data_IF_336345104421
#
_entry.id   IF_336345104421
#
_cell.length_a   1.000
_cell.length_b   1.000
_cell.length_c   1.000
_cell.angle_alpha   90.00
_cell.angle_beta   90.00
_cell.angle_gamma   90.00
#
_symmetry.space_group_name_H-M   'P 1'
#
loop_
_entity.id
_entity.type
_entity.pdbx_description
1 polymer ?
#
# COMPACT_ATOMS: atom_id res chain seq x y z
N UNK A 1 -49.39 24.42 6.91
CA UNK A 1 -49.47 23.57 8.15
C UNK A 1 -48.36 22.88 8.67
N UNK A 2 -47.91 23.58 10.01
CA UNK A 2 -46.46 22.97 10.43
C UNK A 2 -46.98 21.59 10.93
N UNK A 3 -46.52 20.51 10.38
CA UNK A 3 -46.42 19.05 10.92
C UNK A 3 -45.97 19.22 12.43
N UNK A 4 -46.98 18.86 13.43
CA UNK A 4 -46.53 18.96 14.51
C UNK A 4 -45.63 17.17 14.79
N UNK A 5 -44.50 17.06 14.76
CA UNK A 5 -43.94 15.64 15.42
C UNK A 5 -44.31 15.38 16.72
N UNK A 6 -45.01 14.27 16.19
CA UNK A 6 -45.35 13.87 18.20
C UNK A 6 -44.11 12.82 18.61
N UNK A 7 -44.41 12.88 20.13
CA UNK A 7 -43.13 11.93 20.65
C UNK A 7 -42.90 10.63 20.49
N UNK A 8 -43.82 9.93 19.26
CA UNK A 8 -43.80 8.68 18.88
C UNK A 8 -42.81 8.41 18.11
N UNK A 9 -43.32 9.53 16.99
CA UNK A 9 -42.39 9.93 15.62
C UNK A 9 -40.95 10.26 15.87
N UNK A 10 -40.97 10.92 17.12
CA UNK A 10 -39.44 11.59 17.56
C UNK A 10 -38.69 10.35 18.33
N UNK A 11 -39.16 9.51 19.02
CA UNK A 11 -38.74 7.85 19.10
C UNK A 11 -38.71 7.02 18.44
N UNK A 12 -39.53 6.64 17.47
CA UNK A 12 -39.25 6.38 16.43
C UNK A 12 -38.19 6.78 14.93
N UNK A 13 -37.83 7.92 14.74
CA UNK A 13 -36.94 8.87 14.06
C UNK A 13 -35.37 8.26 15.12
N UNK A 14 -35.49 8.56 16.23
CA UNK A 14 -34.37 8.39 16.99
C UNK A 14 -33.59 6.41 17.03
N UNK A 15 -34.47 5.47 17.16
CA UNK A 15 -34.34 4.11 16.91
C UNK A 15 -33.68 3.79 15.60
N UNK A 16 -34.60 4.73 14.54
CA UNK A 16 -34.11 4.32 13.20
C UNK A 16 -32.79 4.82 13.05
N UNK A 17 -32.27 5.91 13.53
CA UNK A 17 -31.41 7.03 13.62
C UNK A 17 -29.88 6.05 13.92
N UNK A 18 -30.07 5.68 15.12
CA UNK A 18 -29.00 4.64 16.19
C UNK A 18 -28.71 3.57 15.49
N UNK A 19 -30.01 2.86 15.00
CA UNK A 19 -29.76 1.56 14.04
C UNK A 19 -29.24 1.47 13.14
N UNK A 20 -29.37 2.57 12.41
CA UNK A 20 -29.06 3.06 10.97
C UNK A 20 -27.31 3.15 11.27
N UNK A 21 -26.87 4.22 12.53
CA UNK A 21 -25.55 4.38 12.61
C UNK A 21 -24.50 3.36 13.05
N UNK A 22 -25.34 2.14 13.98
CA UNK A 22 -24.94 0.98 14.70
C UNK A 22 -24.75 -0.40 13.40
N UNK A 23 -25.33 -0.01 12.06
CA UNK A 23 -25.52 -1.16 10.88
C UNK A 23 -24.23 -1.04 9.91
N UNK A 24 -24.39 0.71 9.89
CA UNK A 24 -23.58 1.78 9.11
C UNK A 24 -22.03 0.53 8.93
N UNK A 25 -20.83 0.92 10.09
CA UNK A 25 -19.94 0.40 10.27
C UNK A 25 -19.80 -0.62 9.79
N UNK A 26 -20.66 -1.56 9.55
CA UNK A 26 -20.76 -3.53 9.37
C UNK A 26 -21.26 -3.13 8.24
N UNK A 27 -21.64 -2.38 7.28
CA UNK A 27 -21.86 -2.46 5.59
C UNK A 27 -20.74 -1.80 5.26
N UNK A 28 -20.06 -0.81 5.88
CA UNK A 28 -19.32 -0.26 5.28
C UNK A 28 -17.75 -1.04 5.26
N UNK A 29 -17.55 -1.55 6.52
CA UNK A 29 -16.28 -2.53 6.47
C UNK A 29 -16.64 -3.57 5.14
N UNK A 30 -17.33 -4.31 5.27
CA UNK A 30 -18.02 -4.83 4.14
C UNK A 30 -18.16 -4.24 2.47
N UNK A 31 -18.32 -3.17 2.47
CA UNK A 31 -18.63 -2.62 0.79
C UNK A 31 -17.45 -1.97 0.57
N UNK A 32 -15.85 -1.71 1.60
CA UNK A 32 -14.77 -1.35 1.18
C UNK A 32 -13.68 -2.22 1.51
N UNK A 33 -14.57 -3.62 2.04
CA UNK A 33 -13.39 -4.85 2.09
C UNK A 33 -14.04 -6.50 1.39
N UNK A 34 -14.91 -5.71 0.32
CA UNK A 34 -15.47 -6.75 -0.35
C UNK A 34 -14.20 -7.58 -0.74
N UNK A 35 -14.81 -9.07 -0.95
CA UNK A 35 -13.82 -10.55 -1.26
C UNK A 35 -13.02 -9.93 -2.32
N UNK A 36 -11.63 -10.12 -2.44
CA UNK A 36 -10.91 -9.82 -3.97
C UNK A 36 -11.79 -10.54 -4.96
N UNK A 37 -12.35 -10.38 -6.44
CA UNK A 37 -12.91 -10.84 -6.96
C UNK A 37 -12.42 -12.08 -7.48
N UNK A 38 -12.95 -13.00 -7.73
CA UNK A 38 -12.38 -14.18 -8.37
C UNK A 38 -11.32 -13.67 -9.24
N UNK A 39 -11.63 -12.74 -10.40
CA UNK A 39 -10.80 -12.00 -11.45
C UNK A 39 -9.46 -11.47 -10.54
N UNK A 40 -9.68 -10.72 -9.38
CA UNK A 40 -8.63 -9.97 -9.08
C UNK A 40 -7.86 -10.92 -8.45
N UNK A 41 -7.96 -12.11 -7.90
CA UNK A 41 -7.43 -13.13 -7.39
C UNK A 41 -6.43 -14.06 -8.54
N UNK A 42 -7.24 -14.14 -9.51
CA UNK A 42 -6.35 -14.49 -10.73
C UNK A 42 -5.13 -13.07 -10.95
N UNK A 43 -5.99 -12.31 -11.42
CA UNK A 43 -4.83 -10.69 -11.71
C UNK A 43 -3.61 -10.77 -10.37
N UNK A 44 -3.74 -11.07 -9.81
CA UNK A 44 -2.91 -10.51 -8.39
C UNK A 44 -2.24 -11.94 -8.20
N UNK A 45 -2.35 -13.29 -8.97
CA UNK A 45 -1.97 -14.07 -8.95
C UNK A 45 -0.90 -14.39 -7.68
N UNK A 46 -1.70 -14.49 -6.82
CA UNK A 46 -1.22 -15.26 -5.42
C UNK A 46 -1.57 -16.41 -5.91
N UNK A 47 -1.58 -17.28 -7.04
CA UNK A 47 -0.26 -18.56 -7.18
C UNK A 47 1.01 -18.24 -7.05
N UNK A 48 1.76 -18.13 -6.06
CA UNK A 48 3.66 -17.41 -6.40
C UNK A 48 4.12 -18.64 -6.95
N UNK A 49 3.50 -19.83 -7.71
CA UNK A 49 4.32 -20.81 -7.91
C UNK A 49 3.30 -21.60 -9.08
N UNK A 50 3.98 -21.43 -10.31
CA UNK A 50 3.43 -22.59 -11.12
C UNK A 50 4.81 -22.86 -11.03
N UNK A 51 4.60 -24.27 -10.49
CA UNK A 51 6.55 -25.18 -10.16
C UNK A 51 7.06 -25.55 -11.14
N UNK A 52 6.07 -25.43 -12.56
CA UNK A 52 6.08 -25.92 -13.63
C UNK A 52 6.88 -25.08 -14.64
N UNK A 53 6.99 -23.79 -14.72
CA UNK A 53 7.29 -23.15 -15.65
C UNK A 53 6.46 -22.74 -16.79
N UNK A 54 5.13 -23.14 -17.00
CA UNK A 54 4.68 -22.80 -18.29
C UNK A 54 4.36 -21.54 -18.63
N UNK A 55 4.18 -20.43 -17.84
CA UNK A 55 4.10 -18.94 -18.19
C UNK A 55 4.95 -18.10 -18.21
N UNK A 56 4.91 -17.77 -19.15
CA UNK A 56 5.56 -16.17 -19.41
C UNK A 56 5.31 -15.45 -18.78
N UNK A 57 5.81 -14.54 -17.67
CA UNK A 57 5.70 -13.29 -16.78
C UNK A 57 5.84 -11.94 -17.47
N UNK A 58 4.86 -11.47 -17.94
CA UNK A 58 4.43 -9.88 -18.88
C UNK A 58 4.01 -8.73 -18.34
N UNK A 59 3.09 -9.52 -16.71
CA UNK A 59 1.85 -8.56 -16.67
C UNK A 59 2.42 -7.73 -15.14
N UNK A 60 3.59 -7.34 -15.06
CA UNK A 60 3.77 -6.67 -13.56
C UNK A 60 5.01 -5.81 -13.84
N UNK A 61 5.53 -5.84 -15.40
CA UNK A 61 6.85 -4.98 -15.70
C UNK A 61 7.78 -4.78 -15.09
N UNK A 62 7.91 -6.85 -14.45
CA UNK A 62 9.73 -6.92 -13.93
C UNK A 62 10.75 -6.91 -14.79
N UNK A 63 11.75 -6.84 -14.14
CA UNK A 63 12.62 -7.06 -15.16
C UNK A 63 13.30 -8.69 -15.15
N UNK A 64 12.73 -8.99 -16.55
CA UNK A 64 13.57 -10.19 -16.53
C UNK A 64 15.01 -10.37 -16.48
N UNK A 65 15.73 -10.06 -16.69
CA UNK A 65 17.10 -10.02 -16.42
C UNK A 65 17.77 -10.63 -14.83
N UNK A 66 16.85 -10.16 -14.18
CA UNK A 66 16.94 -9.93 -12.52
C UNK A 66 17.49 -8.83 -11.80
N UNK A 67 18.77 -8.60 -11.13
CA UNK A 67 19.26 -7.48 -10.23
C UNK A 67 20.72 -7.97 -10.90
N UNK A 68 21.55 -6.76 -10.72
CA UNK A 68 23.25 -7.02 -11.41
C UNK A 68 24.19 -8.20 -10.58
N UNK A 69 24.75 -8.93 -11.05
CA UNK A 69 25.63 -9.48 -10.07
C UNK A 69 26.39 -9.11 -8.66
N UNK A 70 26.77 -7.41 -8.45
CA UNK A 70 27.69 -6.42 -7.96
C UNK A 70 26.28 -6.51 -6.73
N UNK A 71 24.82 -6.35 -7.29
CA UNK A 71 23.89 -5.84 -6.19
C UNK A 71 23.58 -7.32 -5.77
N UNK A 72 23.80 -8.72 -6.41
CA UNK A 72 23.34 -9.81 -5.42
C UNK A 72 24.56 -10.11 -4.64
N UNK A 73 25.18 -9.96 -4.70
CA UNK A 73 26.69 -10.23 -4.29
C UNK A 73 26.73 -9.20 -2.78
N UNK A 74 26.11 -7.77 -2.81
CA UNK A 74 25.94 -7.02 -1.78
C UNK A 74 25.29 -7.31 -0.74
N UNK A 75 23.90 -7.91 -1.42
CA UNK A 75 22.72 -8.33 -0.70
C UNK A 75 23.22 -9.85 0.66
N UNK A 76 23.79 -10.63 -0.74
CA UNK A 76 24.66 -11.96 0.07
C UNK A 76 25.47 -11.69 1.27
N UNK A 77 26.70 -10.58 1.02
CA UNK A 77 27.11 -9.99 1.67
C UNK A 77 26.92 -9.19 3.39
N UNK A 78 25.81 -9.14 2.98
CA UNK A 78 25.10 -8.05 4.01
C UNK A 78 23.82 -8.56 4.63
N UNK A 79 23.74 -10.16 4.18
CA UNK A 79 22.84 -10.83 4.87
C UNK A 79 22.65 -10.74 6.65
N UNK A 80 23.78 -10.87 7.13
CA UNK A 80 24.23 -11.30 8.44
C UNK A 80 23.40 -10.01 9.32
N UNK A 81 23.77 -8.89 8.66
CA UNK A 81 23.46 -7.51 9.43
C UNK A 81 21.91 -7.37 9.19
N UNK A 82 21.35 -7.70 9.11
CA UNK A 82 19.65 -7.65 8.22
C UNK A 82 19.17 -7.32 9.70
N UNK A 83 19.41 -7.76 10.76
CA UNK A 83 18.51 -7.80 12.10
C UNK A 83 18.73 -6.20 12.62
N UNK A 84 19.61 -5.23 12.04
CA UNK A 84 19.48 -3.84 12.36
C UNK A 84 19.36 -3.09 11.61
N UNK A 85 18.41 -2.01 11.86
CA UNK A 85 18.35 -0.64 11.27
C UNK A 85 19.23 -0.27 10.65
N UNK A 86 19.00 0.27 9.11
CA UNK A 86 19.96 0.68 8.38
C UNK A 86 20.11 1.91 7.96
N UNK A 87 19.90 2.89 9.14
CA UNK A 87 19.77 4.22 9.05
C UNK A 87 21.35 4.56 8.55
N UNK A 88 22.55 4.16 9.13
CA UNK A 88 24.01 4.98 8.69
C UNK A 88 23.66 4.53 7.09
N UNK A 89 23.38 3.73 6.28
CA UNK A 89 23.12 3.04 5.02
C UNK A 89 21.99 3.90 4.48
N UNK A 90 20.87 4.30 4.92
CA UNK A 90 19.62 4.91 4.09
C UNK A 90 20.29 6.25 3.80
N UNK A 91 21.21 6.91 4.81
CA UNK A 91 21.70 8.20 4.90
C UNK A 91 22.85 8.35 3.66
N UNK A 92 23.52 7.34 3.52
CA UNK A 92 24.45 6.66 2.89
C UNK A 92 23.68 7.02 1.24
N UNK A 93 22.72 6.12 1.42
CA UNK A 93 22.08 5.99 0.19
C UNK A 93 21.79 7.70 -0.25
N UNK A 94 20.96 7.97 0.15
CA UNK A 94 20.21 9.48 0.32
C UNK A 94 21.41 10.75 -0.70
N UNK A 95 22.57 10.43 0.21
CA UNK A 95 23.89 11.74 0.02
C UNK A 95 24.40 10.77 -1.67
N UNK A 96 24.16 9.59 -1.49
CA UNK A 96 24.99 9.11 -3.19
C UNK A 96 23.94 9.40 -4.05
N UNK A 97 22.94 9.49 -3.82
CA UNK A 97 21.61 9.80 -4.85
C UNK A 97 21.41 11.13 -5.71
N UNK A 98 21.79 11.91 -4.19
CA UNK A 98 22.02 13.31 -4.38
C UNK A 98 23.23 13.80 -4.99
N UNK A 99 24.09 13.66 -4.82
CA UNK A 99 25.60 13.66 -5.87
C UNK A 99 25.29 12.98 -7.09
N UNK A 100 24.82 11.78 -7.05
CA UNK A 100 24.41 11.52 -9.01
C UNK A 100 23.50 12.44 -9.63
N UNK A 101 22.31 13.05 -8.69
CA UNK A 101 21.40 13.92 -9.63
C UNK A 101 21.57 14.84 -9.69
N UNK A 102 22.70 15.90 -8.57
CA UNK A 102 23.12 16.92 -8.72
C UNK A 102 22.62 17.89 -7.94
N UNK A 103 21.80 17.37 -6.87
CA UNK A 103 20.84 18.36 -6.25
C UNK A 103 21.43 18.11 -4.59
N UNK A 104 20.85 18.57 -3.25
CA UNK A 104 21.32 18.54 -2.20
C UNK A 104 20.48 17.58 -1.55
N UNK A 105 21.05 16.55 -0.46
CA UNK A 105 20.56 15.52 -0.28
C UNK A 105 19.53 16.12 1.14
N UNK A 106 18.77 17.06 1.10
CA UNK A 106 17.44 17.12 1.51
C UNK A 106 16.83 17.30 0.16
N UNK A 107 16.44 17.51 -0.62
CA UNK A 107 15.51 16.90 -2.07
C UNK A 107 15.61 15.72 -2.34
N UNK A 108 16.22 14.73 -1.44
CA UNK A 108 16.16 13.46 -1.67
C UNK A 108 14.71 12.68 -0.24
N UNK A 109 14.45 11.81 -0.71
CA UNK A 109 13.37 11.34 -0.12
C UNK A 109 13.51 9.90 -0.14
N UNK A 110 13.67 9.00 0.59
CA UNK A 110 13.27 7.22 0.64
C UNK A 110 12.44 6.85 1.00
N UNK A 111 11.94 5.70 0.26
CA UNK A 111 10.99 4.62 0.73
C UNK A 111 10.79 3.93 -0.01
N UNK A 112 9.93 3.22 0.74
CA UNK A 112 9.96 1.57 0.01
C UNK A 112 9.25 1.46 -0.89
N UNK A 113 9.81 2.02 -2.29
CA UNK A 113 9.67 1.98 -3.57
C UNK A 113 8.37 3.22 -3.81
N UNK A 114 8.43 3.37 -5.21
CA UNK A 114 7.56 4.92 -5.52
C UNK A 114 6.06 4.79 -5.10
N UNK A 115 5.80 3.84 -4.83
CA UNK A 115 4.32 3.80 -4.17
C UNK A 115 3.90 4.18 -3.49
N UNK A 116 4.69 3.71 -2.52
CA UNK A 116 4.77 4.36 -1.07
C UNK A 116 4.62 6.00 -0.78
N UNK A 117 5.92 6.57 -1.81
CA UNK A 117 6.04 8.07 -1.97
C UNK A 117 4.98 8.74 -2.52
N UNK A 118 4.16 8.22 -3.40
CA UNK A 118 3.06 8.61 -4.07
C UNK A 118 1.77 8.68 -3.01
N UNK A 119 1.70 7.87 -2.65
CA UNK A 119 0.67 7.61 -1.44
C UNK A 119 1.09 8.80 -0.38
N UNK A 120 2.55 9.07 0.39
CA UNK A 120 2.58 10.18 0.90
C UNK A 120 1.88 11.29 0.42
N UNK A 121 2.85 11.39 -0.89
CA UNK A 121 2.70 12.95 -1.48
C UNK A 121 0.54 13.51 -1.61
N UNK A 122 0.11 12.27 -1.86
CA UNK A 122 -1.26 12.32 -2.15
C UNK A 122 -2.12 12.99 -0.72
N UNK A 123 -1.64 12.38 0.45
CA UNK A 123 -2.18 12.77 1.36
C UNK A 123 -1.55 14.14 1.80
N UNK A 124 -0.36 14.58 1.80
CA UNK A 124 0.04 15.67 2.16
C UNK A 124 -0.42 17.31 1.19
N UNK A 125 -0.74 16.67 0.07
CA UNK A 125 -1.32 17.79 -1.16
C UNK A 125 -1.93 17.41 -2.02
N UNK A 126 -3.23 16.03 -1.80
CA UNK A 126 -3.80 15.43 -2.73
C UNK A 126 -5.42 16.30 -1.71
#
# INVERSE_FOLDING_TARGET
MKAQLSRRDWFKSSLALTAGLTLSPMFVDKLFAGPVSAAERHQWGINPYSPNGNNIRLNANENPYGPSDKAKEAIIQNLGESNRYPFVQQSELRKMIADKEGVDADHVHLGAGSGAILCEAGVAFG
#
